data_IF_376376446998
#
_entry.id   IF_376376446998
#
_cell.length_a   1.000
_cell.length_b   1.000
_cell.length_c   1.000
_cell.angle_alpha   90.00
_cell.angle_beta   90.00
_cell.angle_gamma   90.00
#
_symmetry.space_group_name_H-M   'P 1'
#
loop_
_entity.id
_entity.type
_entity.pdbx_description
1 polymer ?
#
# COMPACT_ATOMS: atom_id res chain seq x y z
N UNK A 1 -6.48 -10.38 10.96
CA UNK A 1 -5.36 -10.94 9.37
C UNK A 1 -6.36 -10.54 7.75
N UNK A 2 -5.82 -9.66 7.10
CA UNK A 2 -5.97 -9.18 5.86
C UNK A 2 -4.99 -9.43 4.85
N UNK A 3 -5.81 -9.95 3.74
CA UNK A 3 -5.06 -10.17 2.15
C UNK A 3 -5.21 -8.87 1.79
N UNK A 4 -4.51 -8.58 0.77
CA UNK A 4 -4.64 -7.18 -0.04
C UNK A 4 -4.07 -7.50 -0.92
N UNK A 5 -4.97 -7.66 -2.31
CA UNK A 5 -4.19 -7.98 -3.92
C UNK A 5 -3.29 -6.99 -4.16
N UNK A 6 -2.18 -7.63 -4.98
CA UNK A 6 -1.44 -6.86 -5.12
C UNK A 6 -0.60 -7.70 -6.75
N UNK A 7 0.31 -6.47 -7.45
CA UNK A 7 0.64 -7.16 -8.45
C UNK A 7 2.32 -7.08 -8.31
N UNK A 8 3.03 -7.90 -8.94
CA UNK A 8 4.45 -7.47 -9.07
C UNK A 8 4.70 -6.65 -10.42
N UNK A 9 5.59 -5.35 -10.28
CA UNK A 9 5.61 -4.60 -11.94
C UNK A 9 6.00 -5.66 -12.87
N UNK A 10 6.08 -6.47 -12.89
CA UNK A 10 5.85 -8.00 -14.04
C UNK A 10 4.49 -8.15 -14.40
N UNK A 11 3.39 -7.57 -13.51
CA UNK A 11 2.56 -8.14 -13.85
C UNK A 11 1.46 -9.46 -12.88
N UNK A 12 2.40 -9.81 -12.38
CA UNK A 12 1.97 -11.20 -12.02
C UNK A 12 1.11 -10.84 -10.46
N UNK A 13 0.48 -11.48 -10.24
CA UNK A 13 -0.60 -11.54 -9.12
C UNK A 13 0.60 -11.69 -7.71
N UNK A 14 0.56 -11.24 -6.52
CA UNK A 14 1.08 -11.27 -5.64
C UNK A 14 0.53 -11.02 -4.17
N UNK A 15 -0.43 -10.97 -3.57
CA UNK A 15 -0.69 -10.37 -2.19
C UNK A 15 0.01 -10.01 -1.57
N UNK A 16 -0.31 -9.53 -0.70
CA UNK A 16 0.11 -9.14 0.64
C UNK A 16 -0.61 -9.47 1.61
N UNK A 17 -0.20 -9.81 2.87
CA UNK A 17 -1.10 -10.11 4.00
C UNK A 17 -0.02 -9.41 5.05
N UNK A 18 -1.61 -8.64 6.12
CA UNK A 18 -1.06 -8.16 6.93
C UNK A 18 -1.76 -8.43 8.02
N UNK A 19 -0.66 -8.50 9.02
CA UNK A 19 -1.22 -9.02 10.44
C UNK A 19 -0.49 -8.77 11.82
N UNK A 20 -1.14 -9.05 12.90
CA UNK A 20 0.21 -8.98 13.90
C UNK A 20 1.46 -10.20 13.57
N UNK A 21 2.47 -9.34 14.30
CA UNK A 21 3.68 -10.40 13.77
C UNK A 21 3.54 -11.25 14.75
N UNK A 22 4.09 -12.60 14.31
CA UNK A 22 4.17 -13.80 15.35
C UNK A 22 4.97 -13.18 16.07
N UNK A 23 5.22 -13.99 17.66
CA UNK A 23 5.75 -13.52 19.04
C UNK A 23 5.99 -12.17 19.06
N UNK A 24 5.07 -11.04 18.69
CA UNK A 24 5.31 -10.05 19.19
C UNK A 24 4.12 -9.10 18.68
N UNK A 25 2.96 -9.49 19.86
CA UNK A 25 1.52 -8.46 19.49
C UNK A 25 1.53 -6.91 19.23
N UNK A 26 2.72 -6.50 19.32
CA UNK A 26 2.97 -5.03 19.57
C UNK A 26 3.67 -4.35 18.20
N UNK A 27 3.46 -5.09 17.09
CA UNK A 27 4.12 -5.25 15.76
C UNK A 27 3.57 -5.74 14.72
N UNK A 28 3.73 -5.33 13.55
CA UNK A 28 2.35 -5.52 12.34
C UNK A 28 4.05 -5.95 11.18
N UNK A 29 3.09 -7.48 11.08
CA UNK A 29 3.16 -7.97 10.29
C UNK A 29 3.10 -7.91 8.34
N UNK A 30 4.34 -7.37 7.78
CA UNK A 30 3.32 -7.44 6.10
C UNK A 30 4.30 -8.34 5.43
N UNK A 31 3.47 -9.95 4.74
CA UNK A 31 4.05 -10.69 4.36
C UNK A 31 3.99 -10.41 3.18
N UNK A 32 4.64 -10.73 1.95
CA UNK A 32 5.01 -10.90 0.87
C UNK A 32 4.78 -12.34 0.04
N UNK A 33 4.42 -13.21 0.79
CA UNK A 33 5.17 -14.83 0.16
C UNK A 33 5.80 -14.97 1.40
N UNK A 34 5.88 -16.71 1.31
CA UNK A 34 6.46 -17.12 2.37
C UNK A 34 8.31 -17.76 1.87
N UNK A 35 8.73 -17.03 3.01
CA UNK A 35 9.03 -16.60 4.02
C UNK A 35 9.09 -15.24 4.08
N UNK A 36 8.74 -14.30 3.29
CA UNK A 36 9.43 -12.79 3.33
C UNK A 36 8.51 -12.28 3.63
N UNK A 37 9.26 -11.41 4.15
CA UNK A 37 7.82 -10.08 4.34
C UNK A 37 8.92 -8.99 5.33
N UNK A 38 7.86 -7.81 6.14
CA UNK A 38 8.75 -6.90 6.86
C UNK A 38 7.92 -6.74 8.60
N UNK A 39 8.58 -6.27 9.22
CA UNK A 39 7.83 -6.25 10.36
C UNK A 39 8.03 -4.61 10.67
N UNK A 40 6.90 -4.12 11.04
CA UNK A 40 6.59 -2.55 11.55
C UNK A 40 6.77 -2.29 12.71
N UNK A 41 6.72 -1.11 13.39
CA UNK A 41 6.74 -0.60 14.71
C UNK A 41 4.87 0.17 14.32
N UNK A 42 4.37 0.21 15.76
CA UNK A 42 3.38 0.88 15.10
C UNK A 42 3.90 1.88 14.86
N UNK A 43 4.39 2.71 14.58
CA UNK A 43 4.52 4.61 14.67
C UNK A 43 4.95 4.11 13.10
N UNK A 44 5.79 3.04 12.59
CA UNK A 44 6.33 2.96 11.04
C UNK A 44 4.93 2.59 10.64
N UNK A 45 3.86 1.75 10.68
CA UNK A 45 3.06 1.12 10.11
C UNK A 45 1.95 2.23 10.01
N UNK A 46 2.06 2.95 10.99
CA UNK A 46 0.85 4.26 10.74
C UNK A 46 1.32 5.30 9.54
N UNK A 47 2.82 5.22 9.53
CA UNK A 47 3.81 6.19 8.81
C UNK A 47 3.37 5.93 7.52
N UNK A 48 3.58 4.77 7.07
CA UNK A 48 3.29 3.96 5.47
C UNK A 48 2.23 4.03 5.42
N UNK A 49 0.87 3.86 6.34
CA UNK A 49 -0.65 4.10 5.72
C UNK A 49 -0.70 5.33 5.27
N UNK A 50 0.09 6.58 6.11
CA UNK A 50 -0.24 7.54 5.68
C UNK A 50 0.25 8.08 4.23
N UNK A 51 1.36 7.62 3.84
CA UNK A 51 2.44 7.77 2.84
C UNK A 51 1.19 7.32 1.61
N UNK A 52 0.90 5.89 2.03
CA UNK A 52 0.13 5.10 0.99
C UNK A 52 -1.28 6.03 0.66
N UNK A 53 -2.34 6.98 1.68
CA UNK A 53 -3.46 7.35 1.43
C UNK A 53 -2.89 8.65 0.93
N UNK A 54 -1.90 9.02 1.10
CA UNK A 54 -1.72 10.62 0.44
C UNK A 54 -1.32 10.27 -1.10
N UNK A 55 -0.36 9.38 -1.41
CA UNK A 55 -0.44 9.30 -2.98
C UNK A 55 -1.54 8.42 -3.61
N UNK A 56 -2.17 7.78 -3.09
CA UNK A 56 -3.39 6.99 -3.63
C UNK A 56 -4.57 8.35 -3.96
N UNK A 57 -4.46 9.20 -3.26
CA UNK A 57 -5.38 10.49 -3.16
C UNK A 57 -4.92 11.54 -4.26
N UNK A 58 -3.26 11.77 -4.18
CA UNK A 58 -2.77 12.28 -5.47
C UNK A 58 -2.65 11.75 -6.70
N UNK A 59 -2.54 10.43 -7.29
CA UNK A 59 -3.04 9.84 -7.94
C UNK A 59 -4.62 9.49 -8.92
N UNK A 60 -5.31 10.03 -7.63
CA UNK A 60 -6.71 9.59 -7.81
C UNK A 60 -7.53 10.82 -8.56
N UNK A 61 -7.03 12.21 -7.96
CA UNK A 61 -7.04 13.27 -8.18
C UNK A 61 -6.85 13.73 -9.57
N UNK A 62 -5.49 12.77 -10.19
CA UNK A 62 -4.83 13.39 -11.25
C UNK A 62 -6.31 12.57 -12.55
N UNK A 63 -6.54 11.07 -12.08
CA UNK A 63 -7.27 10.59 -12.92
C UNK A 63 -8.61 10.79 -12.90
N UNK A 64 -9.14 11.15 -12.10
CA UNK A 64 -10.65 11.92 -11.98
C UNK A 64 -10.31 13.26 -12.57
N UNK A 65 -9.06 14.17 -13.37
CA UNK A 65 -9.30 15.04 -13.75
C UNK A 65 -8.68 15.13 -14.87
N UNK A 66 -9.28 14.78 -15.75
CA UNK A 66 -8.81 14.85 -17.32
C UNK A 66 -8.55 15.26 -17.47
N UNK A 67 -7.49 15.76 -18.00
CA UNK A 67 -7.19 16.49 -18.72
C UNK A 67 -7.25 17.54 -18.24
N UNK A 68 -7.99 17.18 -18.09
CA UNK A 68 -9.11 18.41 -18.22
C UNK A 68 -8.78 19.66 -17.84
N UNK A 69 -8.36 19.33 -17.94
CA UNK A 69 -8.21 20.22 -17.56
C UNK A 69 -7.15 21.00 -18.03
N UNK A 70 -6.92 20.52 -18.13
CA UNK A 70 -6.22 20.52 -18.84
C UNK A 70 -6.63 21.56 -19.56
N UNK A 71 -7.03 21.00 -19.65
CA UNK A 71 -7.08 21.37 -20.36
C UNK A 71 -7.33 22.63 -20.42
N UNK A 72 -7.14 22.42 -20.10
CA UNK A 72 -7.60 23.09 -20.14
C UNK A 72 -7.62 23.95 -20.12
N UNK A 73 -6.91 23.89 -20.53
CA UNK A 73 -6.64 24.05 -21.32
C UNK A 73 -6.78 24.68 -21.79
N UNK A 74 -6.68 24.25 -21.78
CA UNK A 74 -6.81 24.96 -22.07
C UNK A 74 -6.92 25.54 -22.92
#
# INVERSE_FOLDING_TARGET
>A
MVSIPAIRPSGRPHPIRVEKAYGNPQKIFVGMGTPRGLVFELSEARELAQELNILADVLEAEVSQPLGLLVQDL
#
